data_IF_076744448189
#
_entry.id   IF_076744448189
#
_cell.length_a   1.000
_cell.length_b   1.000
_cell.length_c   1.000
_cell.angle_alpha   90.00
_cell.angle_beta   90.00
_cell.angle_gamma   90.00
#
_symmetry.space_group_name_H-M   'P 1'
#
loop_
_entity.id
_entity.type
_entity.pdbx_description
1 polymer ?
#
# COMPACT_ATOMS: atom_id res chain seq x y z
N UNK A 1 -8.31 -23.85 -86.67
CA UNK A 1 -7.27 -23.12 -87.20
C UNK A 1 -7.12 -22.23 -85.26
N UNK A 2 -5.51 -22.77 -85.20
CA UNK A 2 -4.81 -21.33 -84.35
C UNK A 2 -5.45 -20.44 -83.35
N UNK A 3 -4.89 -20.51 -82.25
CA UNK A 3 -3.49 -20.39 -81.80
C UNK A 3 -3.81 -20.68 -80.12
N UNK A 4 -2.70 -20.62 -79.66
CA UNK A 4 -2.13 -20.45 -78.03
C UNK A 4 -2.82 -20.03 -77.39
N UNK A 5 -2.90 -19.65 -75.53
CA UNK A 5 -2.65 -19.24 -74.25
C UNK A 5 -1.52 -18.58 -74.00
N UNK A 6 -2.01 -16.88 -73.60
CA UNK A 6 -0.98 -16.10 -72.77
C UNK A 6 -0.61 -16.46 -71.80
N UNK A 7 0.92 -16.22 -71.89
CA UNK A 7 1.44 -16.51 -70.14
C UNK A 7 1.60 -14.82 -69.66
N UNK A 8 1.36 -15.33 -68.02
CA UNK A 8 1.99 -14.42 -67.12
C UNK A 8 3.07 -14.44 -65.91
N UNK A 9 4.00 -14.42 -66.00
CA UNK A 9 4.94 -14.31 -65.74
C UNK A 9 5.07 -14.84 -63.73
N UNK A 10 4.95 -15.05 -63.08
CA UNK A 10 5.19 -15.05 -61.54
C UNK A 10 6.88 -14.56 -61.39
N UNK A 11 6.41 -13.33 -61.05
CA UNK A 11 7.89 -12.72 -60.15
C UNK A 11 7.48 -13.03 -58.35
N UNK A 12 9.02 -14.17 -58.44
CA UNK A 12 9.13 -14.25 -56.74
C UNK A 12 9.57 -12.88 -55.93
N UNK A 13 8.84 -12.70 -54.92
CA UNK A 13 9.51 -11.63 -53.61
C UNK A 13 9.71 -12.82 -52.70
N UNK A 14 10.72 -13.05 -52.80
CA UNK A 14 11.12 -14.37 -50.91
C UNK A 14 10.88 -13.08 -49.97
N UNK A 15 10.51 -12.96 -49.07
CA UNK A 15 10.18 -12.09 -48.09
C UNK A 15 10.92 -13.00 -47.09
N UNK A 16 12.03 -12.69 -46.92
CA UNK A 16 13.10 -13.23 -45.24
C UNK A 16 12.03 -13.34 -44.06
N UNK A 17 11.34 -14.22 -43.68
CA UNK A 17 10.62 -14.15 -42.04
C UNK A 17 12.14 -14.71 -41.61
N UNK A 18 12.18 -13.53 -40.21
CA UNK A 18 12.87 -13.34 -39.65
C UNK A 18 11.99 -14.35 -38.41
N UNK A 19 12.79 -15.53 -37.47
CA UNK A 19 12.10 -15.93 -36.34
C UNK A 19 11.84 -14.94 -35.30
N UNK A 20 10.71 -15.02 -34.59
CA UNK A 20 10.81 -14.63 -33.30
C UNK A 20 11.63 -14.40 -32.44
N UNK A 21 11.96 -13.63 -31.63
CA UNK A 21 12.96 -13.33 -30.67
C UNK A 21 12.63 -14.64 -29.35
N UNK A 22 13.78 -15.14 -28.86
CA UNK A 22 13.57 -15.80 -27.41
C UNK A 22 12.99 -14.74 -26.72
N UNK A 23 12.56 -15.79 -25.66
CA UNK A 23 11.71 -15.37 -24.56
C UNK A 23 13.03 -14.79 -23.61
N UNK A 24 12.24 -13.49 -22.75
CA UNK A 24 13.17 -13.39 -21.73
C UNK A 24 13.62 -14.48 -21.01
N UNK A 25 15.21 -14.60 -20.33
CA UNK A 25 14.89 -15.47 -18.99
C UNK A 25 15.11 -15.27 -18.30
N UNK A 26 13.83 -16.30 -17.14
CA UNK A 26 12.97 -15.86 -16.09
C UNK A 26 14.01 -15.62 -15.19
N UNK A 27 12.97 -14.47 -14.03
CA UNK A 27 13.83 -13.95 -13.10
C UNK A 27 15.12 -14.89 -11.97
N UNK A 28 16.21 -14.70 -11.53
CA UNK A 28 16.53 -15.29 -10.33
C UNK A 28 15.75 -15.80 -9.15
N UNK A 29 15.28 -17.01 -8.84
CA UNK A 29 14.97 -17.79 -7.60
C UNK A 29 15.42 -17.01 -6.25
N UNK A 30 14.34 -16.28 -5.50
CA UNK A 30 14.40 -15.52 -4.44
C UNK A 30 15.50 -16.60 -3.60
N UNK A 31 16.67 -16.32 -2.74
CA UNK A 31 17.40 -16.89 -2.21
C UNK A 31 16.48 -17.57 -0.83
N UNK A 32 16.88 -18.93 -0.58
CA UNK A 32 15.90 -20.02 0.88
C UNK A 32 15.96 -18.52 1.84
N UNK A 33 14.48 -19.26 2.29
CA UNK A 33 14.48 -18.07 3.52
C UNK A 33 15.59 -18.29 5.12
N UNK A 34 16.60 -17.72 5.11
CA UNK A 34 17.78 -18.33 6.12
C UNK A 34 17.18 -18.84 7.45
N UNK A 35 17.59 -19.81 8.10
CA UNK A 35 16.95 -20.57 9.18
C UNK A 35 17.61 -19.65 10.31
N UNK A 36 16.13 -19.25 10.54
CA UNK A 36 15.71 -18.71 12.21
C UNK A 36 17.01 -19.37 13.02
N UNK A 37 17.71 -18.35 13.67
CA UNK A 37 18.63 -19.11 15.01
C UNK A 37 17.77 -18.70 15.68
N UNK A 38 17.75 -18.99 17.08
CA UNK A 38 17.09 -19.42 17.60
C UNK A 38 17.55 -17.88 19.19
N UNK A 39 16.52 -16.99 19.26
CA UNK A 39 16.70 -15.97 20.35
C UNK A 39 16.68 -16.74 21.64
N UNK A 40 17.49 -16.04 22.56
CA UNK A 40 17.96 -15.95 24.01
C UNK A 40 16.43 -15.95 24.28
N UNK A 41 15.94 -17.16 25.16
CA UNK A 41 14.63 -16.97 25.76
C UNK A 41 15.03 -16.18 27.44
N UNK A 42 14.56 -14.59 27.39
CA UNK A 42 13.94 -14.00 28.50
C UNK A 42 12.90 -14.87 29.65
N UNK A 43 13.66 -15.53 30.85
CA UNK A 43 12.57 -16.03 31.67
C UNK A 43 11.94 -14.87 32.39
N UNK A 44 11.19 -15.10 32.99
CA UNK A 44 10.17 -14.05 33.92
C UNK A 44 10.01 -14.87 35.15
N UNK A 45 10.28 -14.21 36.34
CA UNK A 45 10.37 -15.44 37.71
C UNK A 45 8.77 -14.81 38.04
N UNK A 46 8.56 -16.19 38.69
CA UNK A 46 7.29 -16.18 39.14
C UNK A 46 7.25 -15.59 40.75
N UNK A 47 6.30 -15.15 41.89
CA UNK A 47 6.83 -15.17 42.93
C UNK A 47 6.63 -16.27 43.90
N UNK A 48 7.29 -17.53 44.39
CA UNK A 48 7.24 -18.42 45.36
C UNK A 48 7.96 -18.05 46.83
N UNK A 49 7.41 -17.61 48.08
CA UNK A 49 7.17 -17.52 49.24
C UNK A 49 8.12 -18.47 49.83
N UNK A 50 8.95 -18.08 50.70
CA UNK A 50 9.98 -19.18 52.37
C UNK A 50 10.91 -17.83 53.07
N UNK A 51 10.22 -17.25 53.74
CA UNK A 51 11.37 -17.23 54.80
C UNK A 51 12.29 -17.62 55.08
N UNK A 52 14.16 -17.69 55.43
CA UNK A 52 14.62 -18.34 56.39
C UNK A 52 15.72 -16.86 56.91
N UNK A 53 15.79 -16.85 58.43
CA UNK A 53 16.14 -15.87 58.96
C UNK A 53 18.02 -16.03 58.98
N UNK A 54 18.71 -15.25 59.24
CA UNK A 54 19.82 -15.18 60.57
C UNK A 54 20.59 -13.54 60.41
N UNK A 55 21.19 -13.10 61.47
CA UNK A 55 21.04 -11.76 61.98
C UNK A 55 22.66 -10.96 61.54
N UNK A 56 23.05 -9.92 61.82
CA UNK A 56 23.82 -8.88 61.57
C UNK A 56 25.04 -8.70 61.81
N UNK A 57 26.18 -8.39 61.84
CA UNK A 57 26.68 -7.24 62.86
C UNK A 57 27.43 -5.79 62.00
N UNK A 58 26.63 -4.59 62.99
CA UNK A 58 27.86 -3.59 62.95
C UNK A 58 28.73 -3.45 62.04
N UNK A 59 29.06 -1.98 61.51
CA UNK A 59 29.49 -0.86 61.71
C UNK A 59 30.82 -0.93 62.23
N UNK A 60 31.50 -0.61 61.11
CA UNK A 60 33.00 0.14 60.83
C UNK A 60 33.41 0.96 59.45
N UNK A 61 33.56 2.62 59.68
CA UNK A 61 33.66 2.85 58.52
C UNK A 61 35.16 2.75 57.98
N UNK A 62 35.50 2.60 56.82
CA UNK A 62 36.92 2.92 55.88
C UNK A 62 36.98 3.18 54.81
N UNK A 63 36.81 4.26 54.10
CA UNK A 63 37.77 4.83 52.65
C UNK A 63 37.62 3.99 51.26
N UNK A 64 36.41 5.05 50.57
CA UNK A 64 36.60 5.39 49.38
C UNK A 64 37.49 4.80 48.53
N UNK A 65 36.58 3.57 47.61
CA UNK A 65 36.98 3.44 46.06
C UNK A 65 35.73 3.10 45.44
N UNK A 66 35.33 3.94 44.31
CA UNK A 66 34.43 3.70 42.69
C UNK A 66 33.41 2.93 43.38
N UNK A 67 32.11 3.64 43.11
CA UNK A 67 30.67 2.79 42.34
C UNK A 67 30.09 4.33 42.01
N UNK A 68 29.85 4.44 40.99
CA UNK A 68 29.02 5.36 40.00
C UNK A 68 29.18 4.68 38.46
N UNK A 69 28.37 4.17 37.72
CA UNK A 69 26.73 4.50 37.53
C UNK A 69 25.78 3.11 37.20
N UNK A 70 24.60 3.04 37.26
CA UNK A 70 24.33 2.30 36.02
C UNK A 70 23.03 3.57 35.83
N UNK A 71 22.20 3.99 36.54
CA UNK A 71 21.30 5.02 36.44
C UNK A 71 21.00 5.76 35.13
N UNK A 72 22.49 6.42 34.78
CA UNK A 72 22.40 7.51 33.65
C UNK A 72 22.01 6.82 32.31
N UNK A 73 22.06 5.79 32.14
CA UNK A 73 21.66 4.79 30.64
C UNK A 73 20.71 4.78 31.05
N UNK A 74 19.76 4.43 31.97
CA UNK A 74 17.89 4.23 32.01
C UNK A 74 17.60 5.91 31.78
N UNK A 75 17.56 6.53 32.33
CA UNK A 75 17.26 8.36 31.96
C UNK A 75 17.76 8.27 30.44
N UNK A 76 18.66 8.11 30.17
CA UNK A 76 19.01 8.28 28.67
C UNK A 76 18.08 7.40 27.81
N UNK A 77 17.86 7.06 27.97
CA UNK A 77 16.82 5.76 27.48
C UNK A 77 15.30 6.48 27.18
N UNK A 78 14.97 6.15 28.91
CA UNK A 78 13.49 6.83 28.42
C UNK A 78 13.49 8.14 27.95
N UNK A 79 14.94 9.39 28.28
CA UNK A 79 14.28 10.83 27.31
C UNK A 79 14.66 10.73 25.70
N UNK A 80 15.26 9.67 25.63
CA UNK A 80 15.53 9.74 24.09
C UNK A 80 13.84 8.89 23.45
N UNK A 81 13.13 7.74 24.05
CA UNK A 81 12.08 7.20 23.93
C UNK A 81 11.03 8.15 24.47
N UNK A 82 10.87 9.01 25.20
CA UNK A 82 10.17 10.18 25.29
C UNK A 82 10.20 11.62 24.00
N UNK A 83 11.47 11.57 23.62
CA UNK A 83 11.36 12.26 22.37
C UNK A 83 11.23 11.86 21.46
N UNK A 84 11.38 10.96 20.93
CA UNK A 84 10.71 9.80 19.49
C UNK A 84 9.31 10.09 19.72
N UNK A 85 8.78 9.71 20.56
CA UNK A 85 7.38 9.44 20.79
C UNK A 85 6.65 10.91 20.71
N UNK A 86 7.08 11.96 21.23
CA UNK A 86 6.92 13.23 21.26
C UNK A 86 7.05 13.81 19.42
N UNK A 87 7.80 13.52 19.23
CA UNK A 87 8.48 13.75 17.51
C UNK A 87 7.73 12.78 16.31
N UNK A 88 7.11 11.48 16.97
CA UNK A 88 6.17 10.83 16.46
C UNK A 88 4.77 11.71 16.75
N UNK A 89 4.37 11.88 17.53
CA UNK A 89 3.04 13.01 17.52
C UNK A 89 3.29 14.20 17.14
N UNK A 90 4.35 14.82 17.17
CA UNK A 90 4.27 15.82 16.40
C UNK A 90 3.75 15.84 14.91
N UNK A 91 4.70 14.99 14.08
CA UNK A 91 4.28 14.46 12.69
C UNK A 91 3.03 13.92 12.39
N UNK A 92 2.27 13.61 13.32
CA UNK A 92 1.00 12.55 12.88
C UNK A 92 -0.30 14.07 13.53
N UNK A 93 -0.08 14.92 14.42
CA UNK A 93 -0.46 16.01 14.24
C UNK A 93 -0.18 17.25 13.51
N UNK A 94 1.00 17.52 12.60
CA UNK A 94 1.46 18.03 11.64
C UNK A 94 1.11 17.75 10.45
N UNK A 95 0.72 16.81 10.29
CA UNK A 95 0.10 15.34 9.10
C UNK A 95 -1.59 16.45 9.26
N UNK A 96 -2.28 15.90 10.14
CA UNK A 96 -3.85 16.10 10.73
C UNK A 96 -4.01 17.66 10.64
N UNK A 97 -3.02 18.06 10.85
CA UNK A 97 -3.67 19.65 10.88
C UNK A 97 -2.89 20.20 9.08
N UNK A 98 -2.11 19.95 8.53
CA UNK A 98 -2.09 19.50 6.80
C UNK A 98 -3.11 19.34 6.60
N UNK A 99 -3.63 18.24 6.70
CA UNK A 99 -4.77 17.52 5.84
C UNK A 99 -5.65 18.58 6.04
N UNK A 100 -5.97 19.26 7.22
CA UNK A 100 -6.86 19.65 7.42
C UNK A 100 -6.92 21.52 6.52
N UNK A 101 -5.95 22.03 6.28
CA UNK A 101 -5.25 23.08 5.60
C UNK A 101 -5.49 22.55 4.26
N UNK A 102 -5.56 21.75 3.41
CA UNK A 102 -4.86 21.52 2.22
C UNK A 102 -6.11 20.97 2.13
N UNK A 103 -7.32 20.00 2.54
CA UNK A 103 -9.04 20.31 2.49
C UNK A 103 -9.43 21.74 2.47
N UNK A 104 -9.42 23.17 3.69
CA UNK A 104 -9.49 23.96 3.31
C UNK A 104 -8.88 25.22 2.47
N UNK A 105 -7.98 24.85 1.94
CA UNK A 105 -7.29 25.67 0.88
C UNK A 105 -7.46 24.66 -0.50
N UNK A 106 -7.93 23.70 -0.53
CA UNK A 106 -8.45 22.94 -2.06
C UNK A 106 -10.12 24.00 -1.95
N UNK A 107 -10.26 24.39 -3.61
CA UNK A 107 -11.73 25.80 -3.57
C UNK A 107 -12.48 24.21 -3.90
N UNK A 108 -12.95 23.80 -2.94
CA UNK A 108 -14.37 23.29 -3.07
C UNK A 108 -14.92 24.20 -2.86
N UNK A 109 -16.31 24.68 -3.31
CA UNK A 109 -16.94 25.95 -3.61
C UNK A 109 -18.23 24.99 -3.29
N UNK A 110 -18.29 24.44 -2.19
CA UNK A 110 -19.55 23.33 -1.31
C UNK A 110 -19.17 23.65 0.20
N UNK A 111 -18.46 24.36 0.38
CA UNK A 111 -18.47 25.19 2.10
C UNK A 111 -19.88 25.53 2.85
N UNK A 112 -20.88 25.57 1.56
CA UNK A 112 -21.75 26.23 2.19
C UNK A 112 -23.02 25.09 2.48
N UNK A 113 -23.24 24.68 3.94
CA UNK A 113 -24.19 23.62 4.56
C UNK A 113 -25.91 23.74 3.62
N UNK A 114 -25.49 24.80 2.77
CA UNK A 114 -27.11 24.67 1.87
C UNK A 114 -27.84 23.89 1.05
N UNK A 115 -27.02 22.59 0.94
CA UNK A 115 -27.33 20.98 0.22
C UNK A 115 -27.93 20.21 1.15
N UNK A 116 -27.51 20.43 2.40
CA UNK A 116 -28.11 19.93 3.45
C UNK A 116 -29.49 20.94 4.34
N UNK A 117 -29.81 22.01 3.99
CA UNK A 117 -30.84 22.68 4.19
C UNK A 117 -31.63 22.27 2.94
N UNK A 118 -31.22 22.44 1.77
CA UNK A 118 -31.74 22.26 0.67
C UNK A 118 -32.42 20.59 0.64
N UNK A 119 -32.09 19.40 0.93
CA UNK A 119 -31.99 18.12 0.41
C UNK A 119 -32.89 17.91 1.57
N UNK A 120 -33.32 18.25 2.89
CA UNK A 120 -34.17 18.02 4.28
C UNK A 120 -35.57 17.79 3.40
N UNK A 121 -36.14 18.95 2.94
CA UNK A 121 -37.56 19.12 2.23
C UNK A 121 -37.60 17.99 1.47
N UNK A 122 -36.86 17.29 0.55
CA UNK A 122 -37.29 16.06 -0.44
C UNK A 122 -37.68 14.77 0.45
N UNK A 123 -37.01 15.00 1.86
CA UNK A 123 -37.16 13.79 2.78
C UNK A 123 -38.59 13.91 3.39
N UNK A 124 -39.05 14.89 4.15
CA UNK A 124 -40.15 15.45 4.52
C UNK A 124 -41.08 15.30 4.34
N UNK A 125 -42.13 14.40 4.06
CA UNK A 125 -43.53 13.84 3.83
C UNK A 125 -44.17 14.99 4.12
N UNK A 126 -43.96 16.36 3.84
CA UNK A 126 -45.37 17.15 3.45
C UNK A 126 -46.01 16.84 2.71
N UNK A 127 -47.42 16.36 3.21
CA UNK A 127 -48.54 15.78 2.41
C UNK A 127 -49.07 16.93 2.29
N UNK A 128 -48.84 17.52 1.57
CA UNK A 128 -49.17 18.51 0.24
C UNK A 128 -50.00 18.58 -0.68
N UNK A 129 -51.25 18.54 -0.59
CA UNK A 129 -52.26 18.59 -1.26
C UNK A 129 -51.97 18.71 -2.78
N UNK A 130 -52.65 17.08 -3.28
CA UNK A 130 -51.68 17.51 -4.91
C UNK A 130 -52.77 17.73 -5.54
N UNK A 131 -52.52 18.78 -6.64
CA UNK A 131 -53.81 19.44 -7.51
C UNK A 131 -54.69 18.38 -7.89
N UNK A 132 -56.00 19.25 -7.87
CA UNK A 132 -57.28 18.66 -8.03
C UNK A 132 -57.74 17.84 -9.22
N UNK A 133 -56.21 18.42 -10.55
CA UNK A 133 -56.31 18.03 -11.92
C UNK A 133 -55.37 16.53 -11.63
N UNK A 134 -54.13 16.24 -10.73
CA UNK A 134 -53.91 15.47 -10.60
C UNK A 134 -54.44 14.08 -10.03
N UNK A 135 -55.62 14.11 -8.79
CA UNK A 135 -56.27 13.50 -8.48
C UNK A 135 -57.23 12.94 -9.54
N UNK A 136 -58.13 13.75 -10.41
CA UNK A 136 -58.56 13.10 -11.35
C UNK A 136 -58.20 12.10 -12.36
N UNK A 137 -56.90 12.88 -12.60
CA UNK A 137 -56.21 12.16 -13.89
C UNK A 137 -55.34 10.67 -13.44
N UNK A 138 -55.01 10.48 -12.03
CA UNK A 138 -55.34 9.40 -10.72
C UNK A 138 -56.51 8.37 -10.84
N UNK A 139 -57.39 9.33 -10.71
CA UNK A 139 -59.07 8.93 -10.82
C UNK A 139 -59.03 7.60 -12.05
N UNK A 140 -58.94 8.64 -12.90
CA UNK A 140 -59.15 8.14 -14.56
C UNK A 140 -58.55 7.22 -14.92
N UNK A 141 -56.54 7.06 -14.05
CA UNK A 141 -55.97 5.93 -14.70
C UNK A 141 -56.61 4.50 -13.93
N UNK A 142 -57.00 4.75 -12.84
CA UNK A 142 -57.40 3.72 -11.78
C UNK A 142 -58.99 2.94 -12.90
N UNK A 143 -59.83 3.15 -13.16
CA UNK A 143 -61.12 4.10 -13.88
C UNK A 143 -60.31 2.28 -15.09
N UNK A 144 -59.55 2.83 -15.78
CA UNK A 144 -58.83 2.87 -16.94
C UNK A 144 -58.22 0.91 -16.98
N UNK A 145 -57.68 0.85 -16.27
CA UNK A 145 -56.69 -0.36 -15.17
C UNK A 145 -58.19 -1.51 -14.74
N UNK A 146 -58.93 -0.91 -14.10
CA UNK A 146 -60.23 -1.56 -13.83
C UNK A 146 -60.97 -1.83 -14.97
N UNK A 147 -61.33 -1.53 -16.31
CA UNK A 147 -61.89 -1.77 -17.57
C UNK A 147 -60.99 -2.84 -18.44
N UNK A 148 -60.07 -2.58 -18.48
CA UNK A 148 -58.90 -3.14 -19.17
C UNK A 148 -58.21 -4.64 -18.32
N UNK A 149 -58.88 -4.98 -16.96
CA UNK A 149 -58.69 -6.23 -16.56
C UNK A 149 -59.13 -6.92 -17.33
N UNK A 150 -58.06 -8.46 -17.75
CA UNK A 150 -57.28 -8.69 -17.02
C UNK A 150 -55.89 -8.21 -17.80
N UNK A 151 -56.05 -7.98 -19.15
CA UNK A 151 -55.07 -7.83 -19.72
C UNK A 151 -53.79 -6.29 -19.44
N UNK A 152 -54.16 -5.71 -18.38
CA UNK A 152 -53.21 -4.61 -17.86
C UNK A 152 -51.95 -5.66 -16.68
N UNK A 153 -52.56 -6.49 -15.64
CA UNK A 153 -52.18 -7.13 -15.45
C UNK A 153 -50.06 -7.39 -15.26
N UNK A 154 -49.55 -7.73 -16.61
CA UNK A 154 -48.25 -7.56 -16.55
C UNK A 154 -47.23 -6.71 -16.90
N UNK A 155 -48.44 -5.25 -16.89
CA UNK A 155 -48.12 -3.78 -17.14
C UNK A 155 -47.87 -2.95 -16.10
N UNK A 156 -48.18 -3.67 -14.79
CA UNK A 156 -48.29 -2.76 -13.31
C UNK A 156 -47.93 -3.70 -12.63
N UNK A 157 -47.35 -4.85 -12.66
CA UNK A 157 -46.31 -5.77 -11.33
C UNK A 157 -44.87 -5.61 -12.05
N UNK A 158 -44.35 -5.13 -11.56
CA UNK A 158 -42.91 -5.53 -11.83
C UNK A 158 -41.94 -5.49 -10.85
N UNK A 159 -40.56 -6.72 -11.11
CA UNK A 159 -40.12 -7.50 -9.98
C UNK A 159 -38.85 -6.60 -10.32
N UNK A 160 -38.07 -6.48 -9.17
CA UNK A 160 -37.21 -5.69 -8.79
C UNK A 160 -36.01 -6.26 -7.96
N UNK A 161 -35.03 -6.62 -8.36
CA UNK A 161 -33.71 -7.31 -7.85
C UNK A 161 -33.20 -6.90 -6.08
N UNK A 162 -33.03 -8.10 -5.27
CA UNK A 162 -32.78 -7.37 -4.18
C UNK A 162 -31.67 -6.36 -4.12
N UNK A 163 -30.61 -5.87 -4.86
CA UNK A 163 -29.52 -5.34 -4.93
C UNK A 163 -29.90 -3.99 -5.83
N UNK A 164 -31.38 -3.63 -5.99
CA UNK A 164 -31.50 -3.04 -7.08
C UNK A 164 -33.10 -1.60 -5.96
N UNK A 165 -32.93 -0.97 -6.43
CA UNK A 165 -33.93 -0.22 -5.56
C UNK A 165 -34.76 0.84 -6.96
N UNK A 166 -35.95 0.57 -6.99
CA UNK A 166 -36.66 1.92 -7.45
C UNK A 166 -37.43 2.99 -7.10
N UNK A 167 -36.54 4.21 -7.67
CA UNK A 167 -37.32 5.88 -7.37
C UNK A 167 -38.72 5.83 -8.10
N UNK A 168 -39.52 5.63 -7.58
CA UNK A 168 -40.78 6.23 -8.26
C UNK A 168 -41.40 7.46 -8.40
N UNK A 169 -41.91 7.96 -9.62
CA UNK A 169 -42.61 9.49 -9.47
C UNK A 169 -43.76 9.44 -10.16
N UNK A 170 -44.95 10.39 -9.55
CA UNK A 170 -45.60 10.11 -9.89
C UNK A 170 -46.40 11.81 -10.62
N UNK A 171 -46.02 11.38 -11.59
CA UNK A 171 -46.67 13.32 -12.80
C UNK A 171 -45.47 13.88 -12.64
N UNK A 172 -44.45 13.55 -12.35
CA UNK A 172 -42.90 13.97 -11.93
C UNK A 172 -42.38 14.84 -10.57
N UNK A 173 -43.85 14.19 -9.61
CA UNK A 173 -43.28 14.06 -8.34
C UNK A 173 -42.84 13.19 -7.29
N UNK A 174 -42.04 12.84 -6.65
CA UNK A 174 -41.48 11.71 -5.72
C UNK A 174 -42.54 11.73 -4.62
N UNK A 175 -42.79 10.29 -4.74
CA UNK A 175 -43.91 9.35 -4.03
C UNK A 175 -43.27 9.18 -2.95
N UNK A 176 -44.64 9.70 -2.10
CA UNK A 176 -44.68 10.14 -0.30
C UNK A 176 -44.07 8.99 0.61
N UNK A 177 -43.39 7.79 -0.09
CA UNK A 177 -42.61 7.06 0.58
C UNK A 177 -41.15 6.60 0.11
N UNK A 178 -40.53 7.28 -0.61
CA UNK A 178 -39.10 7.46 -1.09
C UNK A 178 -39.43 6.81 -2.03
N UNK A 179 -38.30 5.67 -2.04
CA UNK A 179 -37.68 4.32 -2.58
C UNK A 179 -38.55 3.53 -2.53
N UNK A 180 -38.94 2.81 -3.14
CA UNK A 180 -39.68 1.17 -3.38
C UNK A 180 -38.40 0.13 -2.96
N UNK A 181 -38.72 -0.66 -2.15
CA UNK A 181 -38.11 -2.18 -1.80
C UNK A 181 -37.60 -3.04 -2.95
N UNK A 182 -36.56 -4.02 -2.30
CA UNK A 182 -37.08 -4.79 -3.55
C UNK A 182 -38.05 -6.01 -3.40
N UNK A 183 -38.65 -6.81 -4.75
CA UNK A 183 -39.53 -7.53 -4.83
C UNK A 183 -40.58 -7.15 -6.03
N UNK A 184 -41.53 -7.70 -5.42
CA UNK A 184 -43.09 -7.71 -6.54
C UNK A 184 -43.43 -5.94 -6.01
N UNK A 185 -43.74 -4.86 -6.66
CA UNK A 185 -44.17 -3.80 -6.76
C UNK A 185 -44.96 -3.75 -7.36
N UNK A 186 -45.94 -2.37 -7.54
CA UNK A 186 -47.39 -2.11 -8.22
C UNK A 186 -47.06 -0.69 -8.62
N UNK A 187 -47.21 -0.64 -9.84
CA UNK A 187 -46.89 0.71 -10.86
C UNK A 187 -48.28 0.69 -11.52
N UNK A 188 -49.16 1.98 -11.04
CA UNK A 188 -49.92 2.57 -11.99
C UNK A 188 -49.31 3.08 -13.78
N UNK A 189 -49.88 2.32 -14.96
CA UNK A 189 -49.91 2.42 -16.34
C UNK A 189 -49.57 3.85 -16.72
N UNK A 190 -49.58 4.63 -17.64
CA UNK A 190 -49.29 6.19 -18.37
C UNK A 190 -49.03 7.22 -16.41
N UNK A 191 -48.99 6.51 -15.39
CA UNK A 191 -48.56 7.77 -14.82
C UNK A 191 -47.50 7.83 -13.82
N UNK A 192 -47.04 6.84 -13.56
CA UNK A 192 -45.82 6.54 -12.69
C UNK A 192 -44.91 5.88 -13.89
N UNK A 193 -43.17 6.96 -13.25
CA UNK A 193 -42.77 6.87 -14.16
C UNK A 193 -41.15 6.31 -12.82
N UNK A 194 -40.51 5.00 -13.29
CA UNK A 194 -39.28 4.43 -12.15
C UNK A 194 -38.38 4.80 -13.04
N UNK A 195 -37.31 4.82 -12.29
CA UNK A 195 -35.79 4.78 -12.44
C UNK A 195 -35.30 3.79 -11.27
N UNK A 196 -34.54 2.52 -11.90
CA UNK A 196 -34.10 1.83 -10.90
C UNK A 196 -32.35 1.77 -10.69
N UNK A 197 -32.09 2.17 -9.68
CA UNK A 197 -30.58 1.89 -9.18
C UNK A 197 -30.38 1.25 -9.18
N UNK A 198 -28.90 0.81 -9.02
CA UNK A 198 -27.84 -0.42 -8.34
C UNK A 198 -27.54 0.37 -7.33
N UNK A 199 -27.61 -0.60 -5.83
CA UNK A 199 -26.82 0.41 -5.27
C UNK A 199 -25.46 -0.83 -4.49
N UNK A 200 -24.70 -1.57 -5.31
CA UNK A 200 -23.74 -1.99 -5.29
C UNK A 200 -22.77 -1.47 -5.19
N UNK A 201 -21.49 -1.90 -5.02
CA UNK A 201 -20.20 -1.38 -5.37
C UNK A 201 -19.68 -1.10 -7.18
N UNK A 202 -19.81 -0.21 -7.24
CA UNK A 202 -19.27 -0.08 -8.72
C UNK A 202 -17.95 0.77 -8.94
N UNK A 203 -17.31 0.66 -9.68
CA UNK A 203 -15.99 0.89 -10.32
C UNK A 203 -16.06 1.41 -11.53
N UNK A 204 -15.01 2.77 -11.35
CA UNK A 204 -15.32 3.32 -12.97
C UNK A 204 -13.88 3.75 -12.72
N UNK A 205 -12.83 3.92 -14.23
CA UNK A 205 -11.38 4.44 -14.91
C UNK A 205 -11.81 5.95 -14.78
N UNK A 206 -10.90 6.37 -14.22
CA UNK A 206 -10.44 7.93 -14.51
C UNK A 206 -9.28 7.90 -15.44
N UNK A 207 -9.98 8.72 -16.95
CA UNK A 207 -8.75 8.27 -17.71
C UNK A 207 -7.64 9.19 -17.51
N UNK A 208 -6.22 8.70 -18.32
CA UNK A 208 -5.24 9.18 -17.88
C UNK A 208 -5.32 10.68 -17.74
N UNK A 209 -4.61 11.56 -17.02
CA UNK A 209 -4.48 12.68 -16.94
C UNK A 209 -3.20 13.36 -16.59
N UNK A 210 -2.77 14.17 -17.97
CA UNK A 210 -1.37 15.01 -17.68
C UNK A 210 -1.15 15.75 -16.60
N UNK A 211 -0.94 16.03 -16.25
CA UNK A 211 -0.57 16.84 -14.82
C UNK A 211 0.99 17.54 -14.99
N UNK A 212 1.19 18.43 -14.26
CA UNK A 212 2.72 19.26 -13.68
C UNK A 212 2.61 18.99 -12.31
N UNK A 213 3.69 18.22 -11.60
CA UNK A 213 3.91 17.59 -10.15
C UNK A 213 4.71 19.60 -9.62
N UNK A 214 4.51 19.28 -8.40
CA UNK A 214 5.08 20.60 -7.89
C UNK A 214 6.07 20.79 -8.06
N UNK A 215 7.32 19.70 -8.32
CA UNK A 215 8.90 19.74 -9.00
C UNK A 215 9.22 19.45 -10.19
N UNK A 216 7.77 20.22 -10.95
CA UNK A 216 7.56 20.93 -12.62
C UNK A 216 7.83 19.54 -13.44
N UNK A 217 7.66 18.40 -12.85
CA UNK A 217 7.42 17.22 -13.67
C UNK A 217 6.71 17.23 -14.22
N UNK A 218 6.09 16.44 -15.84
CA UNK A 218 5.12 16.16 -16.27
C UNK A 218 5.11 14.56 -16.00
N UNK A 219 3.49 14.25 -15.85
CA UNK A 219 3.48 13.04 -15.58
C UNK A 219 1.87 12.83 -16.05
N UNK A 220 1.65 11.56 -16.24
CA UNK A 220 0.83 11.10 -16.72
C UNK A 220 -0.21 10.01 -15.68
N UNK A 221 -1.00 10.41 -14.98
CA UNK A 221 -1.87 9.35 -13.82
C UNK A 221 -3.59 8.84 -13.99
N UNK A 222 -3.37 7.81 -13.78
CA UNK A 222 -4.46 6.99 -13.85
C UNK A 222 -5.01 6.21 -13.02
N UNK A 223 -6.19 6.43 -12.61
CA UNK A 223 -6.71 5.87 -11.06
C UNK A 223 -7.89 5.35 -11.16
N UNK A 224 -8.23 4.28 -10.46
CA UNK A 224 -9.82 4.09 -9.83
C UNK A 224 -10.65 4.08 -8.97
N UNK A 225 -11.69 4.54 -8.69
CA UNK A 225 -12.60 4.91 -7.73
C UNK A 225 -13.61 3.73 -7.58
N UNK A 226 -14.00 3.57 -6.82
CA UNK A 226 -14.76 2.22 -5.97
C UNK A 226 -15.95 3.06 -5.31
N UNK A 227 -16.97 3.45 -5.74
CA UNK A 227 -18.40 3.67 -4.96
C UNK A 227 -19.54 2.94 -4.89
N UNK A 228 -20.42 3.18 -4.38
CA UNK A 228 -22.00 3.11 -4.46
C UNK A 228 -22.89 4.25 -4.12
N UNK A 229 -24.24 3.88 -4.63
CA UNK A 229 -25.24 4.70 -4.04
C UNK A 229 -25.58 4.60 -3.00
N UNK A 230 -25.65 5.35 -1.94
CA UNK A 230 -26.35 5.37 -0.68
C UNK A 230 -27.75 5.67 -0.67
N UNK A 231 -27.84 6.95 -1.04
CA UNK A 231 -29.60 7.43 -1.44
C UNK A 231 -29.94 7.64 -2.68
N UNK A 232 -30.15 6.46 -3.70
CA UNK A 232 -31.06 6.24 -4.88
C UNK A 232 -32.01 7.54 -5.32
N UNK A 233 -33.27 8.17 -4.02
CA UNK A 233 -33.45 9.27 -4.31
C UNK A 233 -32.56 10.41 -4.39
N UNK A 234 -31.64 10.97 -3.89
CA UNK A 234 -31.17 11.97 -4.14
C UNK A 234 -29.53 12.27 -5.12
N UNK A 235 -29.59 10.49 -5.62
CA UNK A 235 -28.77 10.40 -6.55
C UNK A 235 -29.71 11.06 -8.47
N UNK A 236 -31.02 10.14 -8.33
CA UNK A 236 -31.72 10.58 -9.35
C UNK A 236 -32.64 12.44 -8.91
N UNK A 237 -32.27 12.89 -8.27
CA UNK A 237 -32.92 13.81 -7.94
C UNK A 237 -31.98 15.23 -8.08
N UNK A 238 -30.78 14.67 -7.50
CA UNK A 238 -29.82 16.37 -7.75
C UNK A 238 -29.24 16.46 -8.91
N UNK A 239 -28.93 14.89 -9.23
CA UNK A 239 -28.27 15.21 -10.86
C UNK A 239 -28.41 14.52 -11.54
N UNK A 240 -28.07 14.95 -12.57
CA UNK A 240 -28.60 14.52 -14.53
C UNK A 240 -28.30 12.78 -14.03
N UNK A 241 -26.97 12.81 -13.99
CA UNK A 241 -26.03 11.58 -14.16
C UNK A 241 -24.83 11.67 -13.20
N UNK A 242 -25.24 11.27 -11.71
CA UNK A 242 -24.21 10.58 -10.94
C UNK A 242 -23.21 10.32 -11.02
N UNK A 243 -22.71 9.26 -11.70
CA UNK A 243 -21.65 8.63 -12.08
C UNK A 243 -20.56 9.59 -12.75
N UNK A 244 -21.18 10.05 -14.68
CA UNK A 244 -20.75 10.82 -15.11
C UNK A 244 -19.61 12.27 -14.47
N UNK A 245 -21.11 13.20 -13.55
CA UNK A 245 -20.32 14.08 -12.84
C UNK A 245 -19.57 13.54 -11.18
N UNK A 246 -19.56 12.69 -11.28
CA UNK A 246 -18.34 11.88 -10.02
C UNK A 246 -16.97 11.71 -10.70
N UNK A 247 -16.77 11.58 -12.16
CA UNK A 247 -15.68 11.40 -12.71
C UNK A 247 -15.30 12.33 -13.44
N UNK A 248 -15.98 13.63 -13.37
CA UNK A 248 -15.42 14.59 -13.65
C UNK A 248 -14.50 15.23 -12.42
N UNK A 249 -15.74 15.29 -11.36
CA UNK A 249 -14.98 15.64 -10.03
C UNK A 249 -13.68 15.07 -9.66
N UNK A 250 -13.55 13.68 -10.15
CA UNK A 250 -12.76 12.79 -9.62
C UNK A 250 -11.11 13.27 -10.49
N UNK A 251 -11.54 13.74 -12.06
CA UNK A 251 -10.39 14.07 -12.49
C UNK A 251 -9.90 15.51 -12.31
N UNK A 252 -10.60 16.36 -11.43
CA UNK A 252 -10.69 17.83 -11.24
C UNK A 252 -9.71 17.42 -9.75
N UNK A 253 -10.20 17.00 -9.40
CA UNK A 253 -9.21 16.16 -7.29
C UNK A 253 -8.64 16.14 -7.37
N UNK A 254 -8.10 14.48 -8.63
CA UNK A 254 -6.85 14.31 -8.91
C UNK A 254 -5.84 14.91 -9.27
N UNK A 255 -6.45 16.25 -10.35
CA UNK A 255 -5.60 17.28 -10.85
C UNK A 255 -5.00 18.21 -9.47
N UNK A 256 -5.87 18.46 -9.40
CA UNK A 256 -5.52 19.37 -7.70
C UNK A 256 -4.49 18.80 -6.81
N UNK A 257 -4.71 17.67 -6.54
CA UNK A 257 -4.14 17.01 -5.15
C UNK A 257 -3.15 16.84 -5.77
N UNK A 258 -2.71 16.08 -6.91
CA UNK A 258 -1.33 15.45 -7.44
C UNK A 258 -0.53 16.76 -7.68
N UNK A 259 -1.13 17.46 -8.44
CA UNK A 259 -0.32 19.00 -8.66
C UNK A 259 0.06 19.87 -7.31
N UNK A 260 -0.26 19.55 -6.30
CA UNK A 260 0.46 20.17 -4.99
C UNK A 260 1.48 19.18 -4.12
N UNK A 261 2.16 17.80 -4.55
CA UNK A 261 2.74 16.67 -4.71
C UNK A 261 4.02 16.68 -5.25
N UNK A 262 4.82 16.22 -4.34
CA UNK A 262 6.24 16.10 -5.39
C UNK A 262 5.81 14.37 -6.26
N UNK A 263 7.14 14.27 -7.39
CA UNK A 263 7.11 12.75 -7.92
C UNK A 263 7.40 12.02 -7.01
N UNK A 264 8.50 12.11 -5.89
CA UNK A 264 8.87 11.22 -4.98
C UNK A 264 7.94 10.60 -4.09
N UNK A 265 7.18 11.79 -3.71
CA UNK A 265 5.80 11.37 -3.27
C UNK A 265 4.70 10.67 -3.49
N UNK A 266 4.18 10.94 -4.80
CA UNK A 266 3.29 10.10 -5.82
C UNK A 266 4.22 8.68 -6.05
N UNK A 267 5.05 8.15 -5.96
CA UNK A 267 5.92 7.03 -6.24
C UNK A 267 6.04 6.21 -4.71
N UNK A 268 6.41 6.79 -3.56
CA UNK A 268 6.39 6.57 -2.43
C UNK A 268 5.06 6.07 -1.67
N UNK A 269 4.22 7.10 -1.44
CA UNK A 269 3.32 7.37 -0.49
C UNK A 269 2.02 7.15 -1.48
N UNK A 270 1.78 6.49 -1.99
CA UNK A 270 0.52 6.40 -3.22
C UNK A 270 -0.68 6.03 -1.93
N UNK A 271 -0.62 5.50 -1.38
CA UNK A 271 -1.47 5.06 -0.71
C UNK A 271 -2.03 6.49 0.72
N UNK A 272 -1.24 7.11 0.74
CA UNK A 272 -1.82 8.34 1.51
C UNK A 272 -2.04 9.23 0.57
N UNK A 273 -2.08 9.47 -0.36
CA UNK A 273 -2.76 10.01 -1.28
C UNK A 273 -3.34 10.10 -1.73
N UNK A 274 -3.93 8.81 -1.93
CA UNK A 274 -5.31 8.07 -2.41
C UNK A 274 -5.93 8.08 -1.24
N UNK A 275 -5.81 7.86 -0.23
CA UNK A 275 -6.85 8.36 1.44
C UNK A 275 -6.94 10.58 1.44
N UNK A 276 -6.37 10.87 0.93
CA UNK A 276 -6.45 12.41 0.52
C UNK A 276 -7.17 12.69 -0.70
N UNK A 277 -7.66 11.87 -1.45
CA UNK A 277 -8.50 12.14 -2.80
C UNK A 277 -9.92 11.62 -2.14
N UNK A 278 -9.66 10.23 -1.65
CA UNK A 278 -11.15 9.89 -0.89
C UNK A 278 -11.97 10.46 -0.24
N UNK A 279 -11.33 11.66 1.17
CA UNK A 279 -11.92 12.48 1.57
C UNK A 279 -12.29 13.52 0.93
N UNK A 280 -11.40 14.16 -0.09
CA UNK A 280 -12.39 14.92 -1.12
C UNK A 280 -13.29 14.68 -1.68
N UNK A 281 -13.37 13.61 -2.45
CA UNK A 281 -14.27 13.27 -3.32
C UNK A 281 -15.48 13.05 -2.47
N UNK A 282 -15.06 12.44 -1.30
CA UNK A 282 -16.26 11.75 -0.33
C UNK A 282 -17.27 13.11 -0.08
N UNK A 283 -16.39 14.51 0.54
CA UNK A 283 -17.05 15.61 0.82
C UNK A 283 -17.82 15.74 -0.79
N UNK A 284 -17.72 16.05 -1.46
CA UNK A 284 -18.03 16.96 -2.90
C UNK A 284 -19.20 15.82 -3.16
N UNK A 285 -19.08 14.03 -3.14
CA UNK A 285 -20.24 13.61 -3.69
C UNK A 285 -21.37 12.99 -2.20
N UNK A 286 -21.17 13.28 -1.39
CA UNK A 286 -21.97 13.27 -0.55
C UNK A 286 -23.58 14.13 -0.84
N UNK A 287 -23.63 15.62 -1.36
CA UNK A 287 -25.13 15.83 -1.93
C UNK A 287 -25.43 15.08 -3.22
N UNK A 288 -24.66 14.41 -3.41
CA UNK A 288 -25.24 13.09 -4.85
C UNK A 288 -25.85 12.25 -4.38
N UNK A 289 -25.87 11.87 -3.27
CA UNK A 289 -26.32 10.57 -2.36
C UNK A 289 -24.99 9.39 -2.70
N UNK A 290 -24.12 9.79 -3.42
CA UNK A 290 -22.70 8.93 -3.68
C UNK A 290 -21.85 8.95 -2.25
N UNK A 291 -21.30 7.39 -2.22
CA UNK A 291 -20.49 7.18 -1.19
C UNK A 291 -19.09 6.57 -1.66
N UNK A 292 -18.38 7.08 -1.89
CA UNK A 292 -16.91 6.51 -2.23
C UNK A 292 -16.13 6.11 -1.08
N UNK A 293 -16.00 4.50 -1.42
CA UNK A 293 -15.16 3.71 -0.63
C UNK A 293 -14.05 4.13 -0.76
N UNK A 294 -13.31 3.51 -1.52
CA UNK A 294 -11.91 3.68 -1.72
C UNK A 294 -11.45 4.43 -3.00
N UNK A 295 -10.58 4.89 -2.99
CA UNK A 295 -9.68 5.34 -4.70
C UNK A 295 -8.08 4.21 -4.56
N UNK A 296 -7.58 4.52 -5.61
CA UNK A 296 -6.69 3.54 -6.27
C UNK A 296 -6.05 4.38 -7.24
N UNK A 297 -4.82 4.39 -6.92
CA UNK A 297 -3.74 5.09 -8.30
C UNK A 297 -3.68 3.69 -8.77
N UNK A 298 -3.80 3.41 -10.15
CA UNK A 298 -3.61 2.34 -11.37
C UNK A 298 -2.17 3.00 -11.47
N UNK A 299 -2.05 3.77 -12.04
CA UNK A 299 -0.62 3.93 -12.36
C UNK A 299 -0.06 5.45 -12.75
N UNK A 300 1.42 5.88 -13.11
CA UNK A 300 1.80 7.15 -13.15
C UNK A 300 2.59 6.85 -14.05
N UNK A 301 2.97 7.25 -15.32
CA UNK A 301 3.54 7.05 -16.29
C UNK A 301 4.22 8.56 -16.32
N UNK A 302 6.02 8.39 -16.57
CA UNK A 302 6.92 9.68 -16.99
C UNK A 302 7.03 9.58 -18.10
N UNK A 303 7.69 10.60 -18.88
CA UNK A 303 8.35 11.20 -20.09
C UNK A 303 9.11 9.98 -20.24
N UNK A 304 9.42 9.15 -21.39
CA UNK A 304 10.46 7.60 -21.56
C UNK A 304 12.10 9.18 -21.22
N UNK A 305 12.26 9.77 -21.69
CA UNK A 305 13.74 10.75 -21.46
C UNK A 305 13.58 10.81 -19.58
N UNK A 306 13.06 10.95 -19.01
CA UNK A 306 13.17 11.81 -17.71
C UNK A 306 13.13 10.23 -16.92
N UNK A 307 12.18 9.05 -17.36
CA UNK A 307 12.58 7.78 -16.60
C UNK A 307 14.00 6.81 -17.30
N UNK A 308 14.49 7.12 -18.12
CA UNK A 308 15.89 6.68 -18.33
C UNK A 308 16.94 7.14 -17.51
N UNK A 309 16.66 8.46 -17.65
CA UNK A 309 18.04 9.64 -16.76
C UNK A 309 18.14 9.02 -14.85
N UNK A 310 16.56 9.11 -14.67
CA UNK A 310 15.97 9.27 -13.26
C UNK A 310 16.66 7.57 -13.07
N UNK A 311 16.88 6.06 -13.95
CA UNK A 311 16.47 5.24 -13.56
C UNK A 311 18.36 4.98 -12.97
N UNK A 312 19.30 5.79 -14.42
CA UNK A 312 20.64 5.56 -14.50
C UNK A 312 21.01 6.40 -13.33
N UNK A 313 20.75 7.19 -12.47
CA UNK A 313 20.42 8.14 -10.97
C UNK A 313 21.07 7.68 -10.46
N UNK A 314 19.31 6.72 -10.27
CA UNK A 314 19.05 5.79 -9.09
C UNK A 314 19.74 4.23 -9.24
N UNK A 315 20.63 3.97 -10.52
CA UNK A 315 21.98 2.94 -10.22
C UNK A 315 22.74 3.17 -9.47
N UNK A 316 23.48 4.43 -9.85
CA UNK A 316 24.83 5.07 -9.29
C UNK A 316 24.73 5.23 -8.19
N UNK A 317 23.18 5.99 -7.48
CA UNK A 317 23.12 5.74 -6.19
C UNK A 317 23.14 4.62 -5.24
N UNK A 318 22.82 3.96 -5.73
CA UNK A 318 22.40 2.15 -5.29
C UNK A 318 23.65 1.82 -4.91
N UNK A 319 24.16 1.64 -6.39
CA UNK A 319 25.53 1.35 -6.40
C UNK A 319 26.84 2.01 -5.26
N UNK A 320 27.17 3.12 -5.18
CA UNK A 320 27.51 4.03 -3.95
C UNK A 320 26.85 3.77 -2.75
N UNK A 321 25.99 3.51 -2.57
CA UNK A 321 25.46 3.26 -0.96
C UNK A 321 25.52 1.83 -0.54
N UNK A 322 25.59 0.96 -1.69
CA UNK A 322 26.33 -0.38 -1.81
C UNK A 322 27.61 -0.48 -1.85
N UNK A 323 28.72 0.33 -1.85
CA UNK A 323 30.17 0.28 -1.73
C UNK A 323 30.21 0.79 -0.20
N UNK A 324 29.33 1.79 0.09
CA UNK A 324 29.59 2.14 1.59
C UNK A 324 28.80 1.55 2.24
N UNK A 325 28.15 0.41 2.40
CA UNK A 325 27.43 -0.16 3.43
C UNK A 325 28.52 -1.32 3.24
N UNK A 326 29.17 -1.78 2.21
CA UNK A 326 30.28 -3.29 2.41
C UNK A 326 31.22 -2.86 3.09
N UNK A 327 31.70 -1.33 3.21
CA UNK A 327 33.16 -0.80 3.18
C UNK A 327 32.99 -0.92 5.29
N UNK A 328 31.50 -0.03 5.46
CA UNK A 328 31.17 -0.46 6.74
C UNK A 328 30.90 -1.50 7.69
N UNK A 329 30.66 -2.35 6.78
CA UNK A 329 30.61 -4.02 7.05
C UNK A 329 31.90 -4.69 7.32
N UNK A 330 32.47 -4.70 6.21
CA UNK A 330 34.17 -4.37 6.26
C UNK A 330 34.81 -4.23 7.22
N UNK A 331 34.77 -2.97 7.80
CA UNK A 331 35.04 -2.26 9.13
C UNK A 331 34.84 -3.06 10.65
N UNK A 332 33.79 -3.16 10.30
CA UNK A 332 33.02 -3.84 11.71
C UNK A 332 33.30 -4.80 11.71
N UNK A 333 33.27 -5.74 10.66
CA UNK A 333 33.72 -7.57 10.56
C UNK A 333 35.59 -7.23 10.96
N UNK A 334 35.98 -6.75 10.50
CA UNK A 334 37.62 -6.45 10.88
C UNK A 334 37.80 -5.96 12.47
N UNK A 335 37.45 -4.64 12.95
CA UNK A 335 36.88 -4.66 14.47
C UNK A 335 36.69 -5.58 15.59
N UNK A 336 36.01 -6.30 15.15
CA UNK A 336 35.18 -7.74 15.84
C UNK A 336 36.25 -8.65 15.65
N UNK A 337 36.77 -8.82 14.86
CA UNK A 337 37.73 -10.31 14.58
C UNK A 337 39.09 -9.78 15.46
N UNK A 338 39.50 -8.08 15.05
CA UNK A 338 40.96 -7.72 15.97
C UNK A 338 40.22 -7.98 17.50
N UNK A 339 39.47 -7.44 18.04
CA UNK A 339 38.87 -7.66 19.45
C UNK A 339 38.87 -8.97 20.20
N UNK A 340 38.41 -10.00 18.99
CA UNK A 340 38.56 -11.80 19.10
C UNK A 340 39.81 -12.25 19.44
N UNK A 341 40.52 -11.54 18.43
CA UNK A 341 42.09 -11.94 18.55
C UNK A 341 43.06 -11.56 19.90
N UNK A 342 42.73 -10.13 20.09
CA UNK A 342 43.54 -9.47 21.60
C UNK A 342 42.94 -10.72 22.55
N UNK A 343 41.62 -11.08 22.47
CA UNK A 343 41.29 -11.77 23.81
C UNK A 343 41.67 -13.20 23.73
N UNK A 344 41.70 -13.53 22.34
CA UNK A 344 42.37 -15.07 21.97
C UNK A 344 43.63 -15.24 22.74
N UNK A 345 44.70 -14.12 22.64
CA UNK A 345 45.93 -13.84 22.22
C UNK A 345 46.59 -13.77 24.18
N UNK A 346 45.10 -13.68 24.86
CA UNK A 346 45.70 -13.22 26.38
C UNK A 346 45.45 -14.52 26.81
N UNK A 347 45.46 -15.45 26.83
CA UNK A 347 45.99 -17.09 27.42
C UNK A 347 46.27 -18.12 25.61
N UNK A 348 47.06 -18.60 26.70
CA UNK A 348 47.90 -19.67 25.75
C UNK A 348 47.38 -20.67 25.58
N UNK A 349 46.26 -21.09 26.34
CA UNK A 349 45.64 -22.24 25.79
C UNK A 349 44.20 -21.86 25.35
N UNK A 350 43.83 -20.55 25.09
CA UNK A 350 42.72 -20.17 23.75
C UNK A 350 43.42 -20.35 22.58
N UNK A 351 44.23 -20.18 22.00
CA UNK A 351 44.56 -20.83 20.74
C UNK A 351 45.01 -22.30 20.29
N UNK A 352 45.13 -23.12 21.34
CA UNK A 352 44.69 -24.35 21.14
C UNK A 352 43.55 -24.87 21.51
N UNK A 353 42.35 -24.29 22.10
CA UNK A 353 41.24 -24.74 22.07
C UNK A 353 40.53 -24.54 20.76
N UNK A 354 41.05 -23.12 20.16
CA UNK A 354 40.66 -22.66 19.11
C UNK A 354 41.12 -23.53 17.88
N UNK A 355 42.46 -24.04 17.88
CA UNK A 355 43.34 -24.95 16.76
C UNK A 355 42.64 -26.24 16.62
N UNK A 356 41.46 -26.95 18.37
CA UNK A 356 40.88 -27.89 18.20
C UNK A 356 39.94 -27.78 17.35
N UNK A 357 38.90 -27.08 17.66
CA UNK A 357 37.63 -26.66 16.87
C UNK A 357 37.81 -26.43 15.65
N UNK A 358 39.13 -25.82 14.94
CA UNK A 358 39.22 -25.65 13.52
C UNK A 358 39.52 -27.21 13.34
N UNK A 359 39.80 -27.84 13.50
CA UNK A 359 40.38 -29.07 12.84
C UNK A 359 39.31 -30.39 12.73
N UNK A 360 38.19 -29.77 13.76
CA UNK A 360 37.27 -30.47 14.32
C UNK A 360 35.79 -29.78 12.58
N UNK A 361 36.16 -28.68 13.10
CA UNK A 361 35.29 -28.38 11.38
C UNK A 361 36.27 -28.71 10.05
N UNK A 362 37.06 -28.76 10.16
CA UNK A 362 37.88 -29.03 8.65
C UNK A 362 37.72 -30.58 8.58
N UNK A 363 37.68 -31.39 9.49
CA UNK A 363 37.30 -32.93 9.57
C UNK A 363 35.72 -33.02 9.07
N UNK A 364 34.73 -32.03 9.89
CA UNK A 364 33.08 -31.97 9.21
C UNK A 364 33.17 -32.02 8.28
N UNK A 365 33.74 -31.32 7.68
CA UNK A 365 33.59 -31.00 5.93
C UNK A 365 34.31 -32.05 5.76
N UNK A 366 33.56 -33.03 4.14
CA UNK A 366 34.07 -34.07 3.71
C UNK A 366 35.60 -34.01 2.94
N UNK A 367 36.61 -33.23 2.64
CA UNK A 367 37.44 -32.77 2.34
C UNK A 367 38.86 -33.81 2.50
N UNK A 368 39.49 -34.71 1.63
CA UNK A 368 40.57 -36.29 2.19
C UNK A 368 42.00 -35.47 1.78
N UNK A 369 42.50 -34.10 1.95
CA UNK A 369 43.31 -33.56 2.31
C UNK A 369 43.15 -32.43 3.53
N UNK A 370 44.28 -33.29 4.63
CA UNK A 370 44.75 -32.12 6.16
C UNK A 370 45.70 -31.62 5.83
N UNK A 371 45.38 -30.38 5.65
CA UNK A 371 46.84 -29.67 5.83
C UNK A 371 46.84 -29.25 7.19
N UNK A 372 48.07 -29.79 7.65
CA UNK A 372 48.45 -29.61 9.23
C UNK A 372 49.79 -28.65 9.32
N UNK A 373 49.23 -27.05 9.40
CA UNK A 373 50.67 -26.24 9.68
C UNK A 373 51.17 -26.52 11.26
N UNK A 374 52.37 -26.76 10.76
CA UNK A 374 53.46 -27.08 11.72
C UNK A 374 54.28 -25.90 12.11
N UNK A 375 54.02 -25.31 13.50
CA UNK A 375 54.54 -24.46 14.10
C UNK A 375 56.20 -24.22 13.54
N UNK A 376 56.81 -22.77 13.10
CA UNK A 376 57.55 -22.31 11.77
C UNK A 376 58.88 -22.96 13.37
N UNK A 377 58.73 -22.80 14.54
CA UNK A 377 59.70 -22.96 15.71
C UNK A 377 60.19 -24.04 15.64
N UNK A 378 59.04 -25.50 15.74
CA UNK A 378 59.46 -26.92 15.36
C UNK A 378 59.91 -27.00 14.51
N UNK A 379 59.75 -26.95 13.28
CA UNK A 379 60.14 -26.69 11.78
C UNK A 379 61.69 -26.49 11.71
N UNK A 380 61.97 -25.04 12.57
CA UNK A 380 63.56 -24.46 12.56
C UNK A 380 64.19 -25.75 13.48
N UNK A 381 63.54 -26.10 14.36
CA UNK A 381 64.42 -26.47 15.50
C UNK A 381 64.72 -27.99 14.92
N UNK A 382 64.20 -28.57 14.02
CA UNK A 382 64.29 -29.69 13.19
C UNK A 382 65.45 -29.73 12.25
N UNK A 383 64.96 -29.04 11.46
CA UNK A 383 66.04 -28.57 10.31
C UNK A 383 67.71 -28.20 10.69
N UNK A 384 67.70 -27.39 12.03
CA UNK A 384 68.96 -26.85 12.83
C UNK A 384 69.21 -28.70 13.30
N UNK A 385 68.89 -29.48 13.29
CA UNK A 385 69.09 -30.44 14.50
C UNK A 385 69.59 -31.61 13.31
N UNK A 386 68.71 -31.85 12.31
CA UNK A 386 69.05 -32.41 10.93
C UNK A 386 70.24 -31.92 10.36
N UNK A 387 70.45 -30.63 10.30
CA UNK A 387 71.97 -30.00 9.55
C UNK A 387 73.06 -30.54 10.46
N UNK A 388 73.08 -30.39 11.70
CA UNK A 388 74.10 -30.68 12.59
C UNK A 388 73.96 -32.22 12.42
N UNK A 389 73.77 -33.34 12.02
CA UNK A 389 73.45 -34.41 12.24
C UNK A 389 74.18 -35.07 11.10
N UNK A 390 73.74 -34.22 10.10
CA UNK A 390 74.31 -34.73 8.47
C UNK A 390 76.09 -34.06 8.49
N UNK A 391 76.11 -33.18 9.31
CA UNK A 391 77.45 -32.49 9.31
C UNK A 391 78.72 -33.15 10.46
N UNK A 392 78.18 -34.49 11.51
CA UNK A 392 79.04 -35.37 12.37
C UNK A 392 78.95 -36.54 10.98
N UNK A 393 78.45 -37.19 9.93
CA UNK A 393 78.50 -38.23 9.29
C UNK A 393 79.06 -38.07 8.03
N UNK A 394 79.50 -37.18 7.82
CA UNK A 394 81.02 -36.72 6.50
C UNK A 394 82.17 -36.67 7.82
#
# INVERSE_FOLDING_TARGET
>A
MQQLPLLLSSSSSSSLLLPPPPPPPPPPAPPPPSQSQPQPQQSQPQPSSSSTLSPPPSRSQSMSQSRSQPLSSSIKRLKSQKQQLFHEYNSKDAENRWMQDVIEKLPVRARSQSWLIRTRHLLDDTKEKAPFISSCLYVLSVILVVITFPFCLPFCFKIIREYERAVVMRLGRLISGGTKGPGLFFIMPCIDTFHVVDLRVLSFDVPAQEILSRDSVTVSVEAVIFFRINNPVISVTNVNDAQFSTKLLAQTTLRNVLGTRTLSEMLSERDNIANVIEKVLAEGTEPWGVHVQRVEIKDIRLPYQLMRSMAAEAGAARDARSLIILADGERQASWSLAEAASTIGSSSVSLQLRYLQTLTNVASEHNSTIVIPIPMEIARYCARKWCKFTAKNL
#
